data_IF_555374314537
#
_entry.id   IF_555374314537
#
_cell.length_a   1.000
_cell.length_b   1.000
_cell.length_c   1.000
_cell.angle_alpha   90.00
_cell.angle_beta   90.00
_cell.angle_gamma   90.00
#
_symmetry.space_group_name_H-M   'P 1'
#
loop_
_entity.id
_entity.type
_entity.pdbx_description
1 polymer ?
#
# COMPACT_ATOMS: atom_id res chain seq x y z
N UNK A 1 3.42 -7.11 -0.76
CA UNK A 1 3.06 -5.54 -1.37
C UNK A 1 4.36 -5.17 -1.96
N UNK A 2 4.84 -4.32 -2.50
CA UNK A 2 5.99 -3.85 -3.28
C UNK A 2 5.97 -2.17 -3.05
N UNK A 3 7.01 -1.36 -2.74
CA UNK A 3 6.98 0.31 -2.94
C UNK A 3 7.59 0.11 -4.67
N UNK A 4 7.35 0.83 -4.81
CA UNK A 4 7.86 1.62 -6.79
C UNK A 4 7.51 3.22 -6.64
N UNK A 5 8.28 3.32 -7.66
CA UNK A 5 8.09 5.12 -8.67
C UNK A 5 6.51 5.06 -8.83
N UNK A 6 6.09 3.91 -9.88
CA UNK A 6 4.79 4.08 -10.14
C UNK A 6 4.37 2.97 -10.12
N UNK A 7 2.67 2.51 -10.09
CA UNK A 7 2.37 1.64 -10.70
C UNK A 7 0.99 1.75 -11.40
N UNK A 8 0.31 0.73 -11.66
CA UNK A 8 -0.72 0.60 -13.01
C UNK A 8 -1.14 -1.02 -12.76
N UNK A 9 -2.42 -1.28 -12.32
CA UNK A 9 -3.16 -2.29 -12.41
C UNK A 9 -4.12 -2.40 -14.16
N UNK A 10 -4.00 -3.35 -14.71
CA UNK A 10 -5.02 -3.19 -16.02
C UNK A 10 -5.20 -5.01 -16.63
N UNK A 11 -6.66 -4.94 -16.26
CA UNK A 11 -7.00 -6.06 -16.92
C UNK A 11 -6.66 -7.42 -16.03
N UNK A 12 -6.24 -7.40 -14.55
CA UNK A 12 -5.77 -8.12 -13.73
C UNK A 12 -4.11 -8.29 -13.90
N UNK A 13 -3.38 -7.25 -14.31
CA UNK A 13 -1.91 -7.35 -14.29
C UNK A 13 -1.54 -6.09 -13.77
N UNK A 14 -0.53 -5.84 -12.81
CA UNK A 14 -0.09 -5.48 -12.34
C UNK A 14 1.20 -4.51 -12.81
N UNK A 15 1.29 -3.62 -13.14
CA UNK A 15 2.67 -2.91 -14.07
C UNK A 15 3.41 -2.07 -13.00
N UNK A 16 4.89 -2.54 -12.80
CA UNK A 16 5.87 -1.72 -11.64
C UNK A 16 6.77 -1.27 -12.11
N UNK A 17 6.86 0.03 -12.13
CA UNK A 17 7.96 0.87 -12.15
C UNK A 17 9.15 1.39 -11.46
N UNK A 18 9.93 1.04 -11.24
CA UNK A 18 10.75 1.66 -9.71
C UNK A 18 10.71 0.41 -8.86
N UNK A 19 10.15 -0.68 -8.93
CA UNK A 19 10.13 -1.52 -8.00
C UNK A 19 10.81 -1.73 -6.80
N UNK A 20 10.88 -1.95 -5.57
CA UNK A 20 11.95 -2.84 -4.53
C UNK A 20 12.84 -1.57 -3.99
N UNK A 21 12.55 -0.38 -3.94
CA UNK A 21 13.29 0.60 -2.87
C UNK A 21 12.95 0.92 -1.60
N UNK A 22 13.40 1.20 -0.69
CA UNK A 22 13.27 1.42 0.72
C UNK A 22 13.82 2.82 1.32
N UNK A 23 14.61 3.15 0.38
CA UNK A 23 15.44 4.85 0.44
C UNK A 23 14.62 5.62 -0.42
N UNK A 24 14.58 6.74 -0.03
CA UNK A 24 14.47 8.27 -1.18
C UNK A 24 14.48 9.48 -0.57
N UNK A 25 14.17 10.71 -0.76
CA UNK A 25 14.17 11.49 -0.33
C UNK A 25 16.16 12.42 -0.93
N UNK A 26 16.15 13.80 -0.25
CA UNK A 26 15.26 14.01 1.26
C UNK A 26 13.96 14.79 1.07
N UNK A 27 13.61 15.20 -0.51
CA UNK A 27 11.98 15.58 -0.74
C UNK A 27 11.70 13.86 -0.95
N UNK A 28 10.43 13.80 -0.85
CA UNK A 28 9.70 12.35 -1.07
C UNK A 28 9.30 12.57 -2.53
N UNK A 29 9.58 11.91 -3.72
CA UNK A 29 8.50 11.75 -5.12
C UNK A 29 7.62 11.13 -5.04
N UNK A 30 6.92 11.29 -5.91
CA UNK A 30 5.66 10.49 -6.22
C UNK A 30 6.34 8.99 -6.06
N UNK A 31 5.65 7.75 -5.24
CA UNK A 31 5.68 7.19 -5.28
C UNK A 31 4.25 5.96 -5.45
N UNK A 32 4.24 4.67 -5.73
CA UNK A 32 3.23 3.81 -6.03
C UNK A 32 3.67 2.54 -4.86
N UNK A 33 2.27 1.99 -3.90
CA UNK A 33 2.56 0.41 -3.29
C UNK A 33 1.80 -0.29 -4.57
N UNK A 34 2.61 -1.06 -4.99
CA UNK A 34 1.80 -2.13 -5.55
C UNK A 34 1.50 -3.58 -4.49
N UNK A 35 -0.13 -3.83 -5.16
CA UNK A 35 -0.24 -4.70 -3.97
C UNK A 35 -1.07 -6.40 -4.48
N UNK A 36 -0.70 -7.12 -4.53
CA UNK A 36 -0.87 -7.68 -4.98
C UNK A 36 -1.64 -9.17 -3.50
N UNK A 37 -3.09 -9.48 -3.89
CA UNK A 37 -3.92 -9.88 -2.39
C UNK A 37 -4.26 -11.30 -3.26
N UNK A 38 -3.33 -12.11 -2.07
CA UNK A 38 -4.27 -13.88 -2.47
C UNK A 38 -5.67 -14.03 -1.98
N UNK A 39 -6.65 -14.11 -2.11
CA UNK A 39 -7.55 -14.07 -1.61
C UNK A 39 -8.01 -15.22 -2.16
N UNK A 40 -8.17 -16.42 -0.34
CA UNK A 40 -8.30 -18.07 -0.85
C UNK A 40 -9.84 -17.83 -1.22
N UNK A 41 -9.77 -18.78 -2.06
CA UNK A 41 -11.14 -19.39 -2.97
C UNK A 41 -12.24 -19.55 -2.10
N UNK A 42 -12.03 -20.15 -1.12
CA UNK A 42 -13.66 -19.96 -0.19
C UNK A 42 -14.14 -18.56 0.75
N UNK A 43 -13.21 -17.51 0.33
CA UNK A 43 -13.46 -16.23 0.48
C UNK A 43 -13.82 -15.14 -0.81
N UNK A 44 -14.21 -16.11 -1.78
CA UNK A 44 -14.49 -15.30 -3.19
C UNK A 44 -15.70 -14.90 -2.92
N UNK A 45 -16.37 -13.82 -3.97
CA UNK A 45 -17.45 -13.50 -3.65
C UNK A 45 -18.01 -12.72 -2.14
N UNK A 46 -17.29 -12.58 -2.06
CA UNK A 46 -17.54 -11.77 -0.69
C UNK A 46 -16.77 -10.19 -0.64
N UNK A 47 -17.53 -9.32 -0.15
CA UNK A 47 -17.23 -7.94 0.02
C UNK A 47 -16.25 -7.93 1.58
N UNK A 48 -15.27 -7.25 1.12
CA UNK A 48 -14.22 -7.26 2.10
C UNK A 48 -13.17 -5.77 1.92
N UNK A 49 -13.07 -5.05 2.68
CA UNK A 49 -11.89 -4.09 2.81
C UNK A 49 -11.46 -3.69 3.24
N UNK A 50 -10.15 -3.17 2.58
CA UNK A 50 -8.55 -2.87 2.86
C UNK A 50 -8.20 -1.65 3.21
N UNK A 51 -7.11 -1.37 3.92
CA UNK A 51 -7.22 0.14 4.43
C UNK A 51 -5.06 0.05 4.12
N UNK A 52 -4.51 0.83 3.44
CA UNK A 52 -3.15 1.21 3.81
C UNK A 52 -3.03 2.46 4.62
N UNK A 53 -2.09 2.20 5.87
CA UNK A 53 -2.04 3.96 6.33
C UNK A 53 -0.33 3.99 6.72
N UNK A 54 -0.04 5.22 6.10
CA UNK A 54 1.49 5.55 6.35
C UNK A 54 1.52 5.72 8.19
N UNK A 55 2.77 5.07 8.65
CA UNK A 55 2.99 4.90 10.36
C UNK A 55 4.46 5.94 10.24
N UNK A 56 4.75 7.03 11.36
CA UNK A 56 5.91 6.91 11.68
C UNK A 56 7.25 6.27 12.03
N UNK A 57 7.95 6.45 12.78
CA UNK A 57 9.05 5.69 13.13
C UNK A 57 8.23 4.96 14.87
N UNK A 58 7.43 5.38 15.01
CA UNK A 58 7.30 5.61 16.56
C UNK A 58 5.57 4.59 16.10
N UNK A 59 5.37 4.09 14.97
CA UNK A 59 4.09 3.49 14.80
C UNK A 59 2.87 4.27 14.59
N UNK A 60 3.20 5.19 14.83
CA UNK A 60 1.72 6.51 15.15
C UNK A 60 1.35 6.51 13.28
N UNK A 61 0.11 7.23 13.08
CA UNK A 61 -0.55 7.41 11.94
C UNK A 61 0.01 8.87 11.51
N UNK A 62 1.02 9.31 10.31
CA UNK A 62 1.42 10.41 9.96
C UNK A 62 0.32 11.25 9.84
N UNK A 63 -0.22 12.17 10.17
CA UNK A 63 -1.34 13.01 10.16
C UNK A 63 -0.52 14.61 9.29
N UNK A 64 -1.41 15.15 8.04
CA UNK A 64 -1.09 16.51 7.81
C UNK A 64 -2.24 17.44 8.09
N UNK A 65 -2.14 19.02 7.89
CA UNK A 65 -2.53 19.55 8.16
C UNK A 65 -3.86 19.84 7.04
N UNK A 66 -5.50 19.91 7.53
CA UNK A 66 -6.22 20.23 6.49
C UNK A 66 -7.53 21.25 6.95
N UNK A 67 -8.10 21.12 6.32
CA UNK A 67 -9.23 22.28 6.63
C UNK A 67 -10.63 21.89 7.69
N UNK A 68 -10.11 20.72 7.91
CA UNK A 68 -11.33 19.89 8.61
C UNK A 68 -10.40 19.78 10.08
N UNK A 69 -9.34 20.07 10.17
CA UNK A 69 -8.59 19.36 11.23
C UNK A 69 -7.13 18.17 10.62
N UNK A 70 -6.26 17.76 11.48
CA UNK A 70 -5.33 16.54 11.08
C UNK A 70 -5.90 15.72 10.35
N UNK A 71 -5.62 15.06 9.25
CA UNK A 71 -5.88 14.05 8.68
C UNK A 71 -4.68 13.19 8.43
N UNK A 72 -4.98 11.82 8.73
CA UNK A 72 -4.59 10.64 8.64
C UNK A 72 -4.24 10.06 6.96
N UNK A 73 -2.90 10.03 6.64
CA UNK A 73 -2.36 9.72 5.49
C UNK A 73 -3.15 8.43 5.42
N UNK A 74 -3.95 7.92 4.72
CA UNK A 74 -4.73 6.57 4.84
C UNK A 74 -5.78 6.24 3.26
N UNK A 75 -5.51 5.57 2.80
CA UNK A 75 -6.01 4.98 1.39
C UNK A 75 -6.62 3.52 1.79
N UNK A 76 -8.06 3.83 1.59
CA UNK A 76 -8.82 2.55 1.64
C UNK A 76 -9.64 2.47 0.43
N UNK A 77 -10.46 0.97 0.50
CA UNK A 77 -11.36 0.84 -0.62
C UNK A 77 -12.11 -0.65 -0.46
N UNK A 78 -12.88 -1.23 -0.61
CA UNK A 78 -14.04 -2.17 -0.39
C UNK A 78 -13.20 -3.04 -2.02
N UNK A 79 -13.24 -4.25 -2.09
CA UNK A 79 -13.08 -5.18 -3.30
C UNK A 79 -13.92 -6.60 -3.30
N UNK A 80 -14.48 -7.61 -4.08
CA UNK A 80 -14.85 -8.64 -3.95
C UNK A 80 -14.37 -9.13 -5.83
N UNK A 81 -13.90 -10.54 -5.14
CA UNK A 81 -13.36 -11.40 -6.27
C UNK A 81 -14.15 -12.35 -6.19
N UNK A 82 -14.39 -12.78 -7.66
CA UNK A 82 -15.56 -13.49 -8.38
C UNK A 82 -13.91 -14.62 -8.44
N UNK A 83 -15.00 -16.39 -8.82
CA UNK A 83 -14.14 -17.43 -8.95
C UNK A 83 -14.02 -17.45 -10.06
N UNK A 84 -12.75 -17.83 -11.17
CA UNK A 84 -12.94 -17.51 -12.15
C UNK A 84 -13.30 -19.24 -12.77
N UNK A 85 -13.75 -19.42 -14.18
CA UNK A 85 -14.67 -20.41 -14.67
C UNK A 85 -12.86 -21.37 -14.73
N UNK A 86 -13.10 -22.52 -13.99
CA UNK A 86 -11.98 -23.77 -14.42
C UNK A 86 -10.72 -23.22 -13.43
N UNK A 87 -10.84 -22.45 -12.37
CA UNK A 87 -9.87 -22.62 -11.44
C UNK A 87 -9.92 -23.98 -10.29
N UNK A 88 -9.29 -24.51 -10.05
CA UNK A 88 -9.12 -25.29 -9.02
C UNK A 88 -9.69 -25.20 -7.96
N UNK A 89 -10.85 -25.90 -6.68
CA UNK A 89 -11.18 -25.33 -6.04
C UNK A 89 -9.85 -25.35 -4.64
N UNK A 90 -9.66 -24.01 -3.56
CA UNK A 90 -8.63 -24.24 -2.86
C UNK A 90 -7.62 -23.20 -3.48
N UNK A 91 -7.68 -22.94 -4.65
CA UNK A 91 -6.12 -21.70 -5.12
C UNK A 91 -6.75 -20.84 -5.07
N UNK A 92 -5.59 -19.84 -4.31
CA UNK A 92 -5.95 -18.32 -4.32
C UNK A 92 -6.36 -17.32 -5.64
N UNK A 93 -7.20 -16.57 -5.29
CA UNK A 93 -7.48 -15.35 -6.65
C UNK A 93 -6.59 -14.67 -6.13
N UNK A 94 -5.76 -14.14 -7.28
CA UNK A 94 -4.89 -13.07 -7.49
C UNK A 94 -6.04 -11.71 -7.78
N UNK A 95 -6.05 -10.94 -6.61
CA UNK A 95 -5.82 -9.37 -6.63
C UNK A 95 -5.14 -8.39 -6.67
N UNK A 96 -4.38 -7.91 -8.08
CA UNK A 96 -3.62 -6.66 -8.46
C UNK A 96 -4.43 -5.55 -8.10
N UNK A 97 -3.44 -4.71 -6.80
CA UNK A 97 -4.02 -3.45 -6.99
C UNK A 97 -2.99 -2.11 -7.15
N UNK A 98 -2.94 -1.37 -7.37
CA UNK A 98 -2.21 0.04 -7.57
C UNK A 98 -2.44 1.20 -6.92
N UNK A 99 -1.65 1.72 -5.73
CA UNK A 99 -2.12 2.79 -5.20
C UNK A 99 -1.17 3.85 -5.31
N UNK A 100 -1.13 4.56 -6.12
CA UNK A 100 -0.53 5.71 -6.76
C UNK A 100 -0.58 7.27 -5.75
N UNK A 101 0.31 7.86 -4.97
CA UNK A 101 0.42 8.73 -3.88
C UNK A 101 1.81 9.73 -4.35
N UNK A 102 1.07 10.76 -4.42
CA UNK A 102 1.64 12.27 -4.83
C UNK A 102 3.15 12.28 -4.11
N UNK A 103 3.98 13.41 -4.51
CA UNK A 103 4.67 13.73 -3.32
C UNK A 103 4.29 14.14 -1.87
N UNK A 104 4.96 13.70 -0.71
CA UNK A 104 4.96 13.51 0.42
C UNK A 104 5.80 14.42 1.46
N UNK A 105 5.02 15.62 2.01
CA UNK A 105 6.17 16.61 2.76
C UNK A 105 6.50 15.79 4.15
N UNK A 106 7.29 14.92 3.68
CA UNK A 106 7.67 13.82 4.98
C UNK A 106 9.09 14.46 5.49
N UNK A 107 9.11 14.31 7.39
CA UNK A 107 10.60 14.87 7.62
C UNK A 107 11.69 14.28 6.84
N UNK A 108 12.77 14.31 6.54
CA UNK A 108 13.92 13.85 6.16
C UNK A 108 14.77 13.43 7.39
N UNK A 109 15.68 12.54 7.07
CA UNK A 109 16.28 11.79 8.22
C UNK A 109 14.78 10.42 8.97
N UNK A 110 14.15 10.07 9.02
CA UNK A 110 13.34 9.65 9.33
C UNK A 110 12.85 8.30 8.37
N UNK A 111 12.26 7.17 9.45
CA UNK A 111 11.79 5.71 8.88
C UNK A 111 9.97 6.36 8.85
N UNK A 112 9.46 5.75 7.67
CA UNK A 112 8.09 5.26 7.48
C UNK A 112 7.94 4.16 7.35
N UNK A 113 6.41 3.70 7.45
CA UNK A 113 6.13 2.60 7.21
C UNK A 113 4.24 2.51 6.70
N UNK A 114 4.28 1.96 5.86
CA UNK A 114 3.17 1.89 4.98
C UNK A 114 2.14 0.22 5.62
N UNK A 115 1.13 0.15 6.30
CA UNK A 115 0.71 -0.88 6.85
C UNK A 115 -0.26 -1.41 6.19
N UNK A 116 -1.09 -2.41 5.31
CA UNK A 116 -2.07 -2.96 4.74
C UNK A 116 -2.89 -3.20 6.21
N UNK A 117 -3.92 -3.13 6.31
CA UNK A 117 -5.24 -3.97 6.61
C UNK A 117 -6.11 -4.70 5.73
N UNK A 118 -6.87 -5.72 6.54
CA UNK A 118 -7.72 -6.27 5.40
C UNK A 118 -8.83 -6.81 6.66
N UNK A 119 -10.64 -6.17 6.25
CA UNK A 119 -11.30 -6.23 7.63
C UNK A 119 -10.50 -5.99 8.73
N UNK A 120 -9.52 -4.98 9.22
CA UNK A 120 -9.21 -4.83 10.65
C UNK A 120 -7.54 -5.65 10.93
N UNK A 121 -7.66 -7.11 10.61
CA UNK A 121 -6.36 -7.49 10.72
C UNK A 121 -5.28 -7.29 10.05
N UNK A 122 -4.01 -7.22 10.31
CA UNK A 122 -2.66 -7.10 9.78
C UNK A 122 -1.93 -8.24 9.70
N UNK A 123 -0.72 -8.58 9.25
CA UNK A 123 0.20 -9.64 9.22
C UNK A 123 1.75 -8.81 8.87
N UNK A 124 2.97 -9.69 9.79
CA UNK A 124 3.99 -9.05 9.94
C UNK A 124 4.51 -8.58 8.56
N UNK A 125 4.25 -9.18 7.19
CA UNK A 125 4.40 -9.01 5.78
C UNK A 125 3.66 -8.19 5.09
N UNK A 126 2.43 -7.56 5.45
CA UNK A 126 1.43 -6.81 4.95
C UNK A 126 2.08 -5.20 5.43
N UNK A 127 3.05 -4.83 5.24
CA UNK A 127 4.03 -3.81 5.76
C UNK A 127 5.58 -3.78 4.93
N UNK A 128 5.66 -2.19 4.48
CA UNK A 128 6.40 -1.61 3.49
C UNK A 128 7.11 -0.54 4.21
N UNK A 129 8.19 -0.85 4.96
CA UNK A 129 8.98 0.39 5.09
C UNK A 129 10.03 1.30 4.08
N UNK A 130 10.50 2.67 4.42
CA UNK A 130 11.19 3.21 3.73
C UNK A 130 12.23 4.02 4.46
N UNK A 131 13.31 4.92 4.21
CA UNK A 131 14.35 5.79 5.31
C UNK A 131 13.85 7.30 3.94
N UNK A 132 13.71 8.39 4.68
CA UNK A 132 13.55 9.63 3.83
C UNK A 132 15.53 10.02 4.28
N UNK A 133 16.30 10.33 3.44
CA UNK A 133 17.62 10.92 3.63
C UNK A 133 17.33 11.99 4.06
N UNK A 134 18.58 12.24 4.91
CA UNK A 134 18.52 13.68 5.96
C UNK A 134 18.98 14.43 4.60
N UNK A 135 19.17 15.69 5.03
CA UNK A 135 19.23 16.70 4.04
C UNK A 135 21.04 16.77 4.57
N UNK A 136 21.84 17.00 4.05
CA UNK A 136 23.19 17.20 3.97
C UNK A 136 23.53 18.57 3.86
N UNK A 137 24.15 19.04 5.11
CA UNK A 137 24.73 19.95 5.21
C UNK A 137 25.51 21.18 4.30
#
# INVERSE_FOLDING_TARGET
>A
MLLADAAQEVNGKLYVLGGGWSVTGPEVPPMAIALKIDVPWNEANRRRQWELVLLDADGSPVTFPSADGPQELRVAGDFEVGRPPGLTPGSDIDLPLAVNVGPLPLPPGARYTWRLQIDGDTQEHWQLSFTVRSRQS
#
